data_IF_994233679007
#
_entry.id   IF_994233679007
#
_cell.length_a   1.000
_cell.length_b   1.000
_cell.length_c   1.000
_cell.angle_alpha   90.00
_cell.angle_beta   90.00
_cell.angle_gamma   90.00
#
_symmetry.space_group_name_H-M   'P 1'
#
loop_
_entity.id
_entity.type
_entity.pdbx_description
1 polymer ?
#
# COMPACT_ATOMS: atom_id res chain seq x y z
N UNK A 1 8.77 -23.42 -0.68
CA UNK A 1 8.32 -23.00 -2.07
C UNK A 1 6.97 -22.77 -1.37
N UNK A 2 6.63 -24.33 -1.05
CA UNK A 2 5.13 -24.43 -0.36
C UNK A 2 4.87 -24.06 0.68
N UNK A 3 5.13 -23.53 1.85
CA UNK A 3 5.34 -22.95 2.93
C UNK A 3 4.45 -21.61 2.90
N UNK A 4 5.54 -20.86 1.88
CA UNK A 4 5.46 -19.67 1.32
C UNK A 4 4.46 -19.28 0.21
N UNK A 5 3.77 -20.09 -0.31
CA UNK A 5 3.10 -20.05 -1.61
C UNK A 5 1.29 -20.43 -0.56
N UNK A 6 1.15 -20.84 0.33
CA UNK A 6 -0.03 -20.87 1.29
C UNK A 6 0.00 -19.86 2.48
N UNK A 7 1.25 -19.03 2.65
CA UNK A 7 0.81 -18.36 3.34
C UNK A 7 0.33 -16.80 2.52
N UNK A 8 0.75 -16.68 1.39
CA UNK A 8 0.38 -15.66 0.67
C UNK A 8 -1.05 -16.13 -0.09
N UNK A 9 -1.51 -17.37 -0.23
CA UNK A 9 -3.24 -18.07 -0.40
C UNK A 9 -4.29 -17.24 1.05
N UNK A 10 -3.54 -17.84 1.83
CA UNK A 10 -4.41 -17.16 3.34
C UNK A 10 -4.45 -15.51 3.73
N UNK A 11 -3.46 -14.69 3.01
CA UNK A 11 -3.58 -12.98 3.17
C UNK A 11 -4.31 -12.81 1.95
N UNK A 12 -4.36 -13.68 1.07
CA UNK A 12 -5.18 -13.15 -0.21
C UNK A 12 -6.60 -13.26 0.02
N UNK A 13 -7.22 -14.65 0.81
CA UNK A 13 -8.32 -14.83 1.61
C UNK A 13 -9.05 -13.37 2.20
N UNK A 14 -7.53 -13.41 2.96
CA UNK A 14 -8.79 -12.29 3.90
C UNK A 14 -8.50 -11.07 3.77
N UNK A 15 -8.19 -10.59 2.84
CA UNK A 15 -7.90 -9.40 1.91
C UNK A 15 -9.31 -9.19 1.10
N UNK A 16 -9.37 -10.57 0.46
CA UNK A 16 -10.97 -10.50 0.38
C UNK A 16 -12.15 -10.46 0.54
N UNK A 17 -11.57 -11.02 1.72
CA UNK A 17 -13.18 -10.94 2.80
C UNK A 17 -13.07 -9.82 3.50
N UNK A 18 -11.90 -8.59 3.59
CA UNK A 18 -12.01 -7.49 3.74
C UNK A 18 -12.63 -6.51 2.85
N UNK A 19 -12.28 -6.60 1.55
CA UNK A 19 -13.05 -6.08 0.34
C UNK A 19 -14.19 -6.58 0.48
N UNK A 20 -14.92 -7.20 0.68
CA UNK A 20 -16.37 -7.56 0.91
C UNK A 20 -17.02 -7.09 1.64
N UNK A 21 -16.62 -7.08 3.02
CA UNK A 21 -16.95 -6.21 3.78
C UNK A 21 -17.01 -4.33 3.70
N UNK A 22 -15.95 -4.05 3.00
CA UNK A 22 -15.85 -3.00 2.31
C UNK A 22 -16.95 -2.71 1.75
N UNK A 23 -17.03 -3.30 0.58
CA UNK A 23 -18.16 -2.99 -0.81
C UNK A 23 -19.51 -2.98 0.08
N UNK A 24 -20.03 -4.18 0.69
CA UNK A 24 -21.21 -4.27 1.80
C UNK A 24 -21.42 -2.86 2.27
N UNK A 25 -20.82 -2.55 2.90
CA UNK A 25 -20.76 -1.42 4.03
C UNK A 25 -20.87 0.32 2.62
N UNK A 26 -19.98 0.15 1.81
CA UNK A 26 -20.34 1.15 0.78
C UNK A 26 -22.08 0.77 0.08
N UNK A 27 -22.45 -0.58 -0.07
CA UNK A 27 -23.75 -0.39 -0.86
C UNK A 27 -24.76 -0.16 0.02
N UNK A 28 -24.76 -0.43 1.63
CA UNK A 28 -25.63 0.08 2.61
C UNK A 28 -25.76 1.15 2.67
N UNK A 29 -24.80 2.35 2.24
CA UNK A 29 -25.08 3.54 2.38
C UNK A 29 -26.12 4.38 1.78
N UNK A 30 -26.74 3.22 0.40
CA UNK A 30 -28.04 3.51 -0.49
C UNK A 30 -27.87 4.81 -1.06
N UNK A 31 -26.71 5.48 -1.75
CA UNK A 31 -26.09 6.25 -3.00
C UNK A 31 -26.22 7.35 -1.99
N UNK A 32 -26.41 7.37 -0.53
CA UNK A 32 -25.75 8.66 0.20
C UNK A 32 -24.27 9.05 0.04
N UNK A 33 -24.24 10.56 -0.86
CA UNK A 33 -22.38 10.57 -1.23
C UNK A 33 -21.79 11.34 0.07
N UNK A 34 -22.74 11.29 1.24
CA UNK A 34 -21.85 12.07 2.14
C UNK A 34 -21.14 10.58 3.15
N UNK A 35 -22.17 9.49 3.38
CA UNK A 35 -22.05 8.14 3.54
C UNK A 35 -20.60 7.71 3.27
N UNK A 36 -21.05 8.09 1.89
CA UNK A 36 -19.86 7.14 0.83
C UNK A 36 -18.38 7.71 0.75
N UNK A 37 -18.41 9.11 0.85
CA UNK A 37 -17.29 10.00 1.17
C UNK A 37 -16.75 9.71 2.43
N UNK A 38 -17.49 9.59 3.21
CA UNK A 38 -17.35 9.23 4.86
C UNK A 38 -16.00 7.95 5.24
N UNK A 39 -16.88 7.00 4.30
CA UNK A 39 -16.20 5.45 4.16
C UNK A 39 -14.72 5.79 3.46
N UNK A 40 -14.92 6.34 2.17
CA UNK A 40 -13.81 6.56 1.67
C UNK A 40 -12.47 7.15 1.95
N UNK A 41 -12.67 8.25 2.80
CA UNK A 41 -11.91 8.98 3.82
C UNK A 41 -11.34 7.72 4.96
N UNK A 42 -12.03 6.92 5.57
CA UNK A 42 -11.25 6.22 6.76
C UNK A 42 -10.17 5.29 6.00
N UNK A 43 -11.13 4.88 5.07
CA UNK A 43 -10.02 3.89 3.87
C UNK A 43 -8.89 4.24 3.62
N UNK A 44 -9.12 5.43 3.29
CA UNK A 44 -7.62 6.30 3.02
C UNK A 44 -6.72 6.42 4.13
N UNK A 45 -7.29 7.12 5.33
CA UNK A 45 -6.80 7.09 6.54
C UNK A 45 -6.22 6.08 6.96
N UNK A 46 -6.47 4.73 6.83
CA UNK A 46 -6.36 3.53 7.22
C UNK A 46 -4.91 2.88 6.69
N UNK A 47 -5.38 3.15 5.14
CA UNK A 47 -4.18 3.24 4.14
C UNK A 47 -2.91 4.11 4.28
N UNK A 48 -2.92 4.92 4.56
CA UNK A 48 -1.92 5.41 5.12
C UNK A 48 -1.42 5.91 6.08
N UNK A 49 -2.09 4.73 7.36
CA UNK A 49 -1.54 4.34 8.53
C UNK A 49 -0.76 3.07 8.25
N UNK A 50 -1.13 2.20 7.59
CA UNK A 50 -0.03 0.61 7.10
C UNK A 50 1.12 1.44 6.50
N UNK A 51 0.99 2.27 5.35
CA UNK A 51 2.06 3.05 4.57
C UNK A 51 3.16 3.46 5.81
N UNK A 52 2.82 4.44 6.79
CA UNK A 52 3.95 4.63 7.62
C UNK A 52 4.24 4.23 8.64
N UNK A 53 3.22 3.16 9.33
CA UNK A 53 3.43 2.81 10.19
C UNK A 53 4.73 0.85 9.71
N UNK A 54 4.18 0.44 8.67
CA UNK A 54 4.64 -0.65 8.59
C UNK A 54 5.22 -1.12 7.23
N UNK A 55 4.70 -0.28 5.97
CA UNK A 55 5.87 -0.26 4.81
C UNK A 55 6.71 0.52 4.59
N UNK A 56 6.75 1.84 4.89
CA UNK A 56 8.10 2.93 5.19
C UNK A 56 9.15 2.40 5.98
N UNK A 57 9.15 1.50 7.04
CA UNK A 57 10.42 0.53 7.44
C UNK A 57 10.26 -0.83 7.27
N UNK A 58 9.90 -0.80 6.54
CA UNK A 58 9.96 -2.38 5.90
C UNK A 58 10.77 -2.17 4.26
N UNK A 59 10.69 -1.14 3.86
CA UNK A 59 11.70 -0.61 2.69
C UNK A 59 12.92 -1.27 2.73
N UNK A 60 13.32 -1.56 1.64
CA UNK A 60 15.01 -1.47 1.70
C UNK A 60 16.10 -1.03 1.92
N UNK A 61 16.69 -0.42 2.76
CA UNK A 61 17.89 0.18 2.08
C UNK A 61 18.77 0.53 1.10
N UNK A 62 18.45 -1.09 0.71
CA UNK A 62 20.04 -1.00 -0.59
C UNK A 62 18.74 -0.76 -1.92
N UNK A 63 19.48 0.32 -2.69
CA UNK A 63 19.15 0.40 -3.68
C UNK A 63 18.77 -0.50 -5.30
N UNK A 64 19.28 -1.71 -5.08
CA UNK A 64 18.95 -2.53 -6.00
C UNK A 64 17.77 -3.42 -5.29
N UNK A 65 17.54 -4.04 -4.24
CA UNK A 65 16.85 -4.07 -3.75
C UNK A 65 15.31 -3.29 -4.14
N UNK A 66 15.82 -2.11 -3.81
CA UNK A 66 14.21 -1.50 -3.92
C UNK A 66 14.08 -0.78 -5.41
N UNK A 67 14.88 -1.06 -6.37
CA UNK A 67 15.17 -1.00 -7.60
C UNK A 67 14.57 -2.70 -7.95
N UNK A 68 14.38 -3.81 -7.47
CA UNK A 68 13.63 -4.82 -7.84
C UNK A 68 12.15 -4.83 -7.05
N UNK A 69 12.05 -4.14 -5.95
CA UNK A 69 10.42 -3.94 -5.64
C UNK A 69 9.41 -3.25 -6.28
N UNK A 70 10.39 -1.98 -6.98
CA UNK A 70 9.77 -0.83 -7.30
C UNK A 70 9.42 -1.37 -8.80
N UNK A 71 9.78 -2.16 -9.36
CA UNK A 71 10.06 -2.63 -10.62
C UNK A 71 8.60 -3.72 -10.62
N UNK A 72 8.58 -4.96 -9.43
CA UNK A 72 7.79 -5.88 -9.52
C UNK A 72 6.13 -5.22 -9.03
N UNK A 73 6.56 -3.75 -8.85
CA UNK A 73 5.14 -3.22 -8.39
C UNK A 73 5.07 -2.36 -9.77
N UNK A 74 5.52 -2.11 -10.32
CA UNK A 74 4.79 -1.39 -11.99
C UNK A 74 4.71 -2.86 -12.63
N UNK A 75 5.07 -4.20 -12.92
CA UNK A 75 4.66 -5.39 -13.60
C UNK A 75 3.63 -5.53 -12.66
N UNK A 76 3.21 -5.70 -11.94
CA UNK A 76 2.08 -6.83 -11.07
C UNK A 76 0.53 -5.63 -10.94
N UNK A 77 0.84 -4.15 -11.74
CA UNK A 77 0.02 -3.48 -12.13
C UNK A 77 -0.75 -2.57 -10.91
N UNK A 78 -0.11 -1.32 -10.07
CA UNK A 78 -0.41 -0.83 -9.59
C UNK A 78 0.26 -0.32 -8.31
N UNK A 79 0.92 0.86 -8.17
CA UNK A 79 1.39 1.95 -7.23
C UNK A 79 0.42 1.86 -6.35
N UNK A 80 0.40 1.43 -5.19
CA UNK A 80 -0.17 1.94 -3.65
C UNK A 80 -0.22 3.60 -3.77
N UNK A 81 -1.85 3.98 -3.71
CA UNK A 81 -1.96 5.41 -4.24
C UNK A 81 -1.12 6.30 -3.07
N UNK A 82 0.42 6.67 -3.05
CA UNK A 82 1.53 6.77 -2.45
C UNK A 82 1.23 8.19 -2.81
N UNK A 83 0.98 9.20 -1.69
CA UNK A 83 0.48 10.51 -1.68
C UNK A 83 1.84 11.01 -2.10
N UNK A 84 1.94 12.05 -3.03
CA UNK A 84 3.23 12.70 -3.71
C UNK A 84 4.31 13.34 -3.00
N UNK A 85 3.94 13.59 -1.42
CA UNK A 85 4.97 14.02 -0.37
C UNK A 85 5.65 13.09 0.06
N UNK A 86 5.40 11.49 -0.18
CA UNK A 86 6.22 10.43 0.49
C UNK A 86 7.15 9.81 -1.14
N UNK A 87 6.52 10.52 -2.24
CA UNK A 87 7.70 10.50 -3.12
C UNK A 87 8.90 10.91 -3.36
N UNK A 88 8.68 12.33 -2.39
CA UNK A 88 9.27 13.17 -2.26
C UNK A 88 11.11 12.71 -1.26
N UNK A 89 10.27 11.91 0.27
CA UNK A 89 10.98 11.68 0.83
C UNK A 89 11.74 10.05 0.54
N UNK A 90 11.56 9.18 -0.55
CA UNK A 90 12.27 8.77 -1.44
C UNK A 90 13.20 8.78 -2.00
N UNK A 91 12.39 10.17 -2.70
CA UNK A 91 13.71 10.58 -3.95
C UNK A 91 14.88 11.11 -2.62
N UNK A 92 14.66 11.84 -1.48
CA UNK A 92 15.45 12.39 -0.45
C UNK A 92 16.43 11.46 -0.48
N UNK A 93 15.73 9.76 0.20
CA UNK A 93 16.77 8.89 0.56
C UNK A 93 17.70 8.46 -0.54
N UNK A 94 17.08 8.31 -1.32
CA UNK A 94 17.75 8.08 -2.95
C UNK A 94 18.85 8.68 -3.31
N UNK A 95 19.21 10.25 -2.78
CA UNK A 95 19.91 11.64 -3.40
C UNK A 95 20.69 11.16 -2.30
N UNK A 96 20.29 10.93 -0.56
CA UNK A 96 21.95 11.02 0.40
C UNK A 96 22.33 10.26 0.58
N UNK A 97 22.09 9.07 -0.37
CA UNK A 97 23.52 8.05 -0.39
C UNK A 97 24.23 8.63 -1.99
N UNK A 98 24.01 9.80 -2.26
CA UNK A 98 25.15 9.91 -3.39
C UNK A 98 26.39 11.03 -2.95
N UNK A 99 26.02 11.61 -2.03
CA UNK A 99 26.41 12.79 -0.95
C UNK A 99 27.63 11.95 0.44
N UNK A 100 27.44 10.99 0.45
CA UNK A 100 28.45 10.21 0.99
C UNK A 100 29.52 9.10 0.77
N UNK A 101 29.92 9.46 -0.92
CA UNK A 101 31.06 9.58 -1.29
C UNK A 101 32.00 10.55 -1.18
#
# INVERSE_FOLDING_TARGET
>A
MENQELKYHELQDKIESINKQITELAESCDGDCLKILHVLRELEATHRGVNDNFLSPALPTNRHRLYLLVRHMEEMGGWPYIPRMRLKSLCEKLLQEDEEE
#
